data_IF_043611939945
#
_entry.id   IF_043611939945
#
_cell.length_a   1.000
_cell.length_b   1.000
_cell.length_c   1.000
_cell.angle_alpha   90.00
_cell.angle_beta   90.00
_cell.angle_gamma   90.00
#
_symmetry.space_group_name_H-M   'P 1'
#
loop_
_entity.id
_entity.type
_entity.pdbx_description
1 polymer ?
#
# COMPACT_ATOMS: atom_id res chain seq x y z
N UNK A 1 -14.97 -30.72 -11.65
CA UNK A 1 -15.01 -30.47 -13.06
C UNK A 1 -13.80 -30.23 -12.71
N UNK A 2 -12.62 -30.84 -13.47
CA UNK A 2 -11.67 -30.48 -13.12
C UNK A 2 -10.92 -29.84 -14.97
N UNK A 3 -10.60 -28.24 -14.47
CA UNK A 3 -9.78 -28.03 -15.88
C UNK A 3 -7.66 -28.03 -15.54
N UNK A 4 -7.63 -28.08 -17.05
CA UNK A 4 -6.10 -28.17 -16.99
C UNK A 4 -5.51 -27.03 -17.20
N UNK A 5 -4.45 -26.66 -16.75
CA UNK A 5 -3.68 -25.50 -17.15
C UNK A 5 -2.58 -26.02 -17.64
N UNK A 6 -1.70 -25.61 -18.70
CA UNK A 6 -0.64 -25.51 -19.44
C UNK A 6 0.34 -24.51 -18.95
N UNK A 7 1.49 -25.37 -18.94
CA UNK A 7 2.79 -24.19 -18.15
C UNK A 7 3.29 -23.62 -19.27
N UNK A 8 3.41 -22.54 -19.36
CA UNK A 8 3.99 -21.24 -20.62
C UNK A 8 3.52 -20.86 -21.08
N UNK A 9 2.56 -20.77 -21.40
CA UNK A 9 1.05 -19.88 -21.83
C UNK A 9 0.81 -18.54 -20.82
N UNK A 10 0.33 -17.90 -21.18
CA UNK A 10 -0.07 -16.82 -20.49
C UNK A 10 -1.49 -16.79 -20.48
N UNK A 11 -2.67 -16.87 -19.33
CA UNK A 11 -4.05 -17.09 -18.91
C UNK A 11 -4.62 -15.81 -18.20
N UNK A 12 -4.17 -15.07 -19.46
CA UNK A 12 -4.91 -13.91 -18.58
C UNK A 12 -6.31 -14.16 -18.51
N UNK A 13 -7.05 -13.93 -17.74
CA UNK A 13 -8.94 -13.96 -17.28
C UNK A 13 -9.34 -14.71 -16.67
N UNK A 14 -8.27 -15.53 -15.82
CA UNK A 14 -8.54 -16.62 -14.69
C UNK A 14 -8.81 -16.04 -13.46
N UNK A 15 -8.63 -15.12 -13.00
CA UNK A 15 -8.22 -14.21 -11.72
C UNK A 15 -8.69 -12.91 -11.62
N UNK A 16 -9.54 -12.24 -12.21
CA UNK A 16 -10.24 -11.24 -12.02
C UNK A 16 -10.92 -10.79 -10.96
N UNK A 17 -11.49 -12.08 -9.89
CA UNK A 17 -12.24 -11.78 -8.77
C UNK A 17 -11.50 -12.10 -7.63
N UNK A 18 -11.19 -12.02 -6.77
CA UNK A 18 -10.59 -11.93 -5.45
C UNK A 18 -11.90 -12.63 -4.26
N UNK A 19 -11.84 -13.96 -4.41
CA UNK A 19 -13.03 -14.10 -3.27
C UNK A 19 -12.74 -13.78 -1.76
N UNK A 20 -13.48 -13.01 -1.61
CA UNK A 20 -14.07 -12.27 -0.18
C UNK A 20 -15.27 -12.19 0.07
N UNK A 21 -15.98 -12.47 0.68
CA UNK A 21 -17.45 -12.34 0.85
C UNK A 21 -17.56 -10.57 0.86
N UNK A 22 -18.34 -10.01 -0.09
CA UNK A 22 -18.88 -8.76 0.40
C UNK A 22 -20.52 -8.84 1.50
N UNK A 23 -20.41 -8.57 2.43
CA UNK A 23 -21.72 -8.94 3.42
C UNK A 23 -22.32 -7.49 3.21
N UNK A 24 -23.38 -8.22 2.19
CA UNK A 24 -24.71 -7.35 2.34
C UNK A 24 -25.48 -7.28 3.84
N UNK A 25 -25.43 -5.97 3.90
CA UNK A 25 -26.26 -5.42 5.01
C UNK A 25 -26.12 -4.28 5.82
N UNK A 26 -25.84 -2.70 4.93
CA UNK A 26 -26.45 -1.84 5.74
C UNK A 26 -27.06 -0.69 5.05
N UNK A 27 -28.12 -0.02 5.55
CA UNK A 27 -29.53 0.11 4.70
C UNK A 27 -28.66 2.11 3.99
N UNK A 28 -29.42 2.13 3.00
CA UNK A 28 -29.19 3.43 2.50
C UNK A 28 -29.25 4.97 3.24
N UNK A 29 -28.58 5.47 2.85
CA UNK A 29 -29.07 7.30 2.44
C UNK A 29 -29.56 8.30 3.31
N UNK A 30 -28.97 9.08 4.05
CA UNK A 30 -29.55 10.20 4.40
C UNK A 30 -28.26 10.93 3.69
N UNK A 31 -28.44 12.15 2.48
CA UNK A 31 -27.91 12.79 2.05
C UNK A 31 -27.68 14.07 2.65
N UNK A 32 -26.43 14.85 3.24
CA UNK A 32 -26.56 15.60 3.66
C UNK A 32 -24.99 16.85 2.47
N UNK A 33 -25.16 17.80 1.27
CA UNK A 33 -24.26 18.29 0.86
C UNK A 33 -23.15 19.23 1.49
N UNK A 34 -22.09 19.53 1.52
CA UNK A 34 -21.60 20.92 1.95
C UNK A 34 -20.42 20.76 0.93
N UNK A 35 -20.45 21.18 -0.22
CA UNK A 35 -19.32 22.75 -0.80
C UNK A 35 -17.72 22.07 -0.55
N UNK A 36 -17.35 21.77 -2.08
CA UNK A 36 -16.51 22.60 -2.84
C UNK A 36 -15.10 22.73 -2.14
N UNK A 37 -14.43 22.22 -2.29
CA UNK A 37 -12.69 22.23 -2.79
C UNK A 37 -12.18 21.58 -3.75
N UNK A 38 -11.77 21.85 -4.77
CA UNK A 38 -11.65 21.42 -5.86
C UNK A 38 -9.68 21.53 -6.23
N UNK A 39 -9.23 19.59 -5.85
CA UNK A 39 -8.15 19.70 -6.45
C UNK A 39 -8.59 17.95 -7.27
N UNK A 40 -8.71 18.17 -8.21
CA UNK A 40 -8.78 16.71 -9.05
C UNK A 40 -7.60 16.24 -9.73
N UNK A 41 -7.38 15.27 -8.48
CA UNK A 41 -6.45 13.78 -8.66
C UNK A 41 -7.27 12.74 -9.20
N UNK A 42 -7.83 12.65 -9.99
CA UNK A 42 -8.53 11.29 -10.22
C UNK A 42 -8.01 10.78 -11.24
N UNK A 43 -7.88 9.15 -10.47
CA UNK A 43 -8.03 8.01 -11.12
C UNK A 43 -7.05 7.38 -12.03
N UNK A 44 -5.96 6.49 -11.02
CA UNK A 44 -5.50 4.89 -11.77
C UNK A 44 -5.35 4.51 -10.49
N UNK A 45 -6.01 3.18 -10.60
CA UNK A 45 -6.30 2.16 -9.47
C UNK A 45 -5.26 2.27 -8.29
N UNK A 46 -6.27 3.08 -7.47
CA UNK A 46 -5.40 3.57 -6.17
C UNK A 46 -4.47 2.20 -5.68
N UNK A 47 -3.14 1.95 -5.09
CA UNK A 47 -2.30 1.32 -4.83
C UNK A 47 -2.93 0.85 -3.35
N UNK A 48 -3.89 -0.01 -3.27
CA UNK A 48 -4.81 -0.45 -2.21
C UNK A 48 -3.79 -0.16 -0.35
N UNK A 49 -2.46 -0.13 -0.18
CA UNK A 49 -1.55 -0.04 0.49
C UNK A 49 -1.58 1.61 1.19
N UNK A 50 -2.39 2.63 0.27
CA UNK A 50 -1.95 4.09 0.42
C UNK A 50 -3.55 4.59 1.35
N UNK A 51 -3.52 3.91 2.22
CA UNK A 51 -4.41 4.41 3.04
C UNK A 51 -4.67 5.87 3.48
N UNK A 52 -5.83 6.45 4.13
CA UNK A 52 -5.08 7.45 4.71
C UNK A 52 -4.54 7.51 6.01
N UNK A 53 -4.22 6.86 6.46
CA UNK A 53 -3.43 6.69 7.48
C UNK A 53 -1.77 6.70 7.41
N UNK A 54 -1.33 5.82 6.15
CA UNK A 54 0.13 5.50 5.49
C UNK A 54 0.58 7.09 5.32
N UNK A 55 -0.71 7.81 3.79
CA UNK A 55 -0.74 9.31 3.84
C UNK A 55 -0.19 9.89 4.97
N UNK A 56 -0.87 9.95 6.27
CA UNK A 56 -0.38 10.77 7.30
C UNK A 56 0.86 10.47 7.68
N UNK A 57 1.23 9.32 7.71
CA UNK A 57 2.41 8.35 8.74
C UNK A 57 3.64 9.16 7.87
N UNK A 58 3.54 9.13 6.42
CA UNK A 58 4.60 9.20 5.34
C UNK A 58 4.98 10.49 5.51
N UNK A 59 3.64 11.55 5.74
CA UNK A 59 3.81 13.12 6.26
C UNK A 59 4.93 13.54 7.52
N UNK A 60 4.28 12.71 8.19
CA UNK A 60 5.18 12.73 9.41
C UNK A 60 6.90 12.68 9.72
N UNK A 61 7.25 11.27 8.75
CA UNK A 61 7.83 10.77 8.68
C UNK A 61 8.79 11.64 7.60
N UNK A 62 8.65 11.83 6.39
CA UNK A 62 8.98 12.99 5.62
C UNK A 62 9.53 14.61 6.28
N UNK A 63 8.92 14.84 7.47
CA UNK A 63 9.47 15.87 8.93
C UNK A 63 10.47 15.42 9.34
N UNK A 64 10.63 14.42 9.59
CA UNK A 64 11.46 13.79 10.77
C UNK A 64 12.54 13.36 10.08
N UNK A 65 12.76 12.81 9.03
CA UNK A 65 13.55 12.39 8.26
C UNK A 65 13.94 13.80 7.19
N UNK A 66 13.50 14.92 7.14
CA UNK A 66 14.06 15.96 6.44
C UNK A 66 14.31 16.18 5.02
N UNK A 67 12.74 15.14 4.56
CA UNK A 67 12.92 14.00 2.96
C UNK A 67 12.47 15.32 2.34
N UNK A 68 12.81 15.62 1.16
CA UNK A 68 12.30 15.78 -0.05
C UNK A 68 12.60 15.98 -1.50
N UNK A 69 11.75 15.62 -2.02
CA UNK A 69 11.61 15.21 -3.49
C UNK A 69 11.53 15.68 -4.60
N UNK A 70 12.25 15.72 -6.01
CA UNK A 70 12.18 16.99 -6.71
C UNK A 70 10.89 16.91 -7.91
N UNK A 71 9.89 15.98 -7.62
CA UNK A 71 8.98 16.35 -8.40
C UNK A 71 7.65 14.99 -8.17
N UNK A 72 6.67 15.21 -8.86
CA UNK A 72 4.89 14.59 -8.02
C UNK A 72 5.24 13.21 -8.18
N UNK A 73 5.71 12.96 -9.66
CA UNK A 73 6.05 11.58 -9.64
C UNK A 73 7.59 10.60 -8.99
N UNK A 74 8.08 11.61 -8.33
CA UNK A 74 9.43 10.81 -7.14
C UNK A 74 8.51 10.90 -6.02
N UNK A 75 7.49 11.45 -5.67
CA UNK A 75 7.29 11.61 -4.38
C UNK A 75 5.95 10.43 -4.41
N UNK A 76 5.10 10.30 -5.72
CA UNK A 76 4.07 8.85 -5.50
C UNK A 76 5.08 7.30 -5.59
N UNK A 77 5.98 7.62 -6.03
CA UNK A 77 7.00 6.45 -6.10
C UNK A 77 7.08 6.16 -4.70
N UNK A 78 7.65 7.13 -4.13
CA UNK A 78 8.24 6.98 -2.64
C UNK A 78 7.53 6.84 -1.94
N UNK A 79 6.30 7.16 -1.92
CA UNK A 79 4.99 6.65 -1.19
C UNK A 79 4.34 5.42 -1.17
N UNK A 80 4.17 5.35 -2.70
CA UNK A 80 3.83 3.31 -2.80
C UNK A 80 4.90 2.32 -2.11
N UNK A 81 6.17 3.15 -2.39
CA UNK A 81 7.52 1.87 -1.91
C UNK A 81 6.99 2.06 0.10
N UNK A 82 7.19 3.06 0.71
CA UNK A 82 6.91 3.56 1.97
C UNK A 82 5.67 2.70 2.22
N UNK A 83 4.62 2.73 1.75
CA UNK A 83 3.34 1.93 1.36
C UNK A 83 3.83 0.14 1.92
N UNK A 84 4.04 0.23 0.75
CA UNK A 84 4.61 -1.45 0.96
C UNK A 84 5.49 -2.11 2.16
N UNK A 85 6.85 -1.05 2.18
CA UNK A 85 7.62 -1.28 3.47
C UNK A 85 6.83 -1.43 4.63
N UNK A 86 5.86 -0.35 5.04
CA UNK A 86 5.27 -0.59 5.91
C UNK A 86 4.59 -1.83 6.07
N UNK A 87 3.58 -2.50 5.05
CA UNK A 87 2.58 -3.56 5.05
C UNK A 87 3.93 -4.51 5.51
N UNK A 88 4.83 -4.45 4.77
CA UNK A 88 6.51 -5.98 4.93
C UNK A 88 6.54 -5.90 6.53
N UNK A 89 6.63 -4.73 7.33
CA UNK A 89 6.99 -4.63 8.67
C UNK A 89 5.91 -5.38 9.68
N UNK A 90 4.53 -4.39 9.23
CA UNK A 90 3.39 -5.33 9.95
C UNK A 90 3.36 -7.04 9.86
N UNK A 91 3.52 -7.02 8.42
CA UNK A 91 3.46 -8.71 8.38
C UNK A 91 4.31 -9.51 9.14
N UNK A 92 5.83 -8.55 9.08
CA UNK A 92 6.32 -9.55 10.04
C UNK A 92 6.40 -9.49 11.66
N UNK A 93 5.87 -8.02 12.08
CA UNK A 93 5.88 -8.34 13.22
C UNK A 93 4.68 -9.23 13.84
N UNK A 94 3.79 -9.35 13.05
CA UNK A 94 2.49 -10.20 13.46
C UNK A 94 3.34 -11.87 13.18
N UNK A 95 4.25 -11.82 12.49
CA UNK A 95 4.68 -13.08 12.53
C UNK A 95 6.01 -13.56 13.55
N UNK A 96 6.64 -12.36 14.37
CA UNK A 96 7.13 -12.23 15.58
C UNK A 96 6.49 -12.45 16.28
N UNK A 97 5.43 -11.74 16.89
CA UNK A 97 4.17 -12.11 17.47
C UNK A 97 3.74 -13.44 17.35
N UNK A 98 3.83 -14.30 16.67
CA UNK A 98 3.78 -15.58 16.75
C UNK A 98 4.80 -16.59 16.97
N UNK A 99 5.65 -16.10 17.07
CA UNK A 99 7.45 -16.86 17.34
C UNK A 99 7.70 -16.95 16.30
N UNK A 100 7.31 -16.93 15.00
CA UNK A 100 8.14 -17.25 13.78
C UNK A 100 9.13 -16.65 13.38
N UNK A 101 9.63 -15.54 13.40
CA UNK A 101 10.74 -14.76 13.56
C UNK A 101 11.20 -14.48 15.25
N UNK A 102 12.58 -14.19 14.91
CA UNK A 102 13.30 -13.64 16.11
C UNK A 102 13.89 -12.01 16.37
N UNK A 103 13.00 -11.46 15.44
CA UNK A 103 13.37 -9.61 15.54
C UNK A 103 12.27 -9.32 14.97
N UNK A 104 11.94 -7.60 15.75
CA UNK A 104 10.93 -7.06 15.08
C UNK A 104 11.58 -6.05 14.08
N UNK A 105 10.92 -5.52 12.95
CA UNK A 105 10.98 -4.69 12.06
C UNK A 105 10.44 -2.86 12.53
N UNK A 106 11.03 -1.90 12.25
CA UNK A 106 9.97 -0.80 12.10
C UNK A 106 10.09 0.26 11.29
N UNK A 107 9.47 1.16 11.30
CA UNK A 107 9.39 2.36 9.64
C UNK A 107 10.10 3.66 10.23
N UNK A 108 10.71 3.96 11.23
CA UNK A 108 11.11 4.60 12.23
C UNK A 108 12.85 4.85 11.54
N UNK A 109 13.08 4.44 10.53
CA UNK A 109 14.75 4.81 9.30
C UNK A 109 14.69 5.31 8.60
N UNK A 110 15.38 6.37 8.43
CA UNK A 110 15.60 6.94 6.97
C UNK A 110 15.69 6.33 5.76
N UNK A 111 15.17 4.95 5.51
CA UNK A 111 15.95 4.31 4.73
C UNK A 111 14.12 3.71 4.06
N UNK A 112 12.91 3.86 4.74
CA UNK A 112 11.42 3.26 4.78
C UNK A 112 10.98 3.69 3.40
N UNK A 113 11.49 4.69 2.62
CA UNK A 113 11.28 5.06 1.36
C UNK A 113 11.45 4.17 0.02
N UNK A 114 12.83 3.46 0.30
CA UNK A 114 13.71 2.68 -0.41
C UNK A 114 13.34 1.08 -0.73
N UNK A 115 13.39 0.75 -2.12
CA UNK A 115 13.26 -0.65 -2.20
C UNK A 115 14.29 -1.26 -1.58
N UNK A 116 14.69 -2.77 -1.66
CA UNK A 116 15.46 -3.90 -1.14
C UNK A 116 17.00 -3.14 -2.36
N UNK A 117 16.24 -3.38 -3.78
CA UNK A 117 17.60 -2.94 -4.66
C UNK A 117 18.21 -1.71 -4.15
N UNK A 118 17.67 -0.72 -4.17
CA UNK A 118 17.91 0.84 -3.76
C UNK A 118 18.72 0.82 -2.71
N UNK A 119 18.32 -0.10 -1.75
CA UNK A 119 18.79 0.07 -0.55
C UNK A 119 20.81 -1.02 -0.18
N UNK A 120 20.39 -1.82 -1.56
CA UNK A 120 21.93 -2.67 -1.63
C UNK A 120 22.63 -1.35 -2.28
N UNK A 121 22.13 -0.36 -3.18
CA UNK A 121 23.05 0.07 -3.72
C UNK A 121 23.66 1.55 -2.88
N UNK A 122 23.29 2.10 -1.92
CA UNK A 122 23.80 2.69 -1.23
C UNK A 122 25.07 2.82 -0.67
#
# INVERSE_FOLDING_TARGET
>A
GYFWMKMGENMCGISDCASYPLVRGAPEADEEEEDGEDVALSNDAADPLITAEIRASFSNWLDLHQKTYQNEEEYRERLSVYASNHFLVDRHNDAQAEGLTSYRMKMDGPFSDLTFAEFESI
#
